data_IF_590565727491
#
_entry.id   IF_590565727491
#
_cell.length_a   1.000
_cell.length_b   1.000
_cell.length_c   1.000
_cell.angle_alpha   90.00
_cell.angle_beta   90.00
_cell.angle_gamma   90.00
#
_symmetry.space_group_name_H-M   'P 1'
#
loop_
_entity.id
_entity.type
_entity.pdbx_description
1 polymer ?
#
# COMPACT_ATOMS: atom_id res chain seq x y z
N UNK A 1 35.74 57.53 -29.16
CA UNK A 1 35.83 58.15 -27.78
C UNK A 1 34.39 57.51 -27.10
N UNK A 2 34.23 57.06 -26.04
CA UNK A 2 33.20 56.51 -25.46
C UNK A 2 31.82 57.00 -25.81
N UNK A 3 30.54 56.39 -25.14
CA UNK A 3 30.00 55.63 -24.03
C UNK A 3 28.91 55.27 -23.80
N UNK A 4 28.75 54.36 -22.80
CA UNK A 4 27.46 54.10 -22.85
C UNK A 4 25.89 53.07 -23.31
N UNK A 5 26.32 51.68 -22.90
CA UNK A 5 26.25 51.07 -21.71
C UNK A 5 24.53 50.74 -21.29
N UNK A 6 23.74 49.79 -22.52
CA UNK A 6 22.47 48.85 -21.97
C UNK A 6 23.34 47.63 -20.75
N UNK A 7 22.82 47.57 -19.68
CA UNK A 7 22.46 46.67 -18.84
C UNK A 7 21.75 45.23 -19.40
N UNK A 8 21.93 44.69 -19.46
CA UNK A 8 20.91 42.77 -19.16
C UNK A 8 20.86 42.68 -17.73
N UNK A 9 20.03 42.63 -16.69
CA UNK A 9 19.72 41.93 -15.77
C UNK A 9 20.32 40.30 -15.65
N UNK A 10 21.42 40.21 -14.57
CA UNK A 10 21.41 38.84 -14.52
C UNK A 10 20.15 38.20 -13.34
N UNK A 11 19.74 37.19 -13.18
CA UNK A 11 18.87 36.54 -12.15
C UNK A 11 20.03 36.01 -10.97
N UNK A 12 19.59 36.30 -9.79
CA UNK A 12 20.08 36.01 -8.38
C UNK A 12 20.64 34.52 -8.25
N UNK A 13 21.80 33.67 -7.88
CA UNK A 13 23.16 33.04 -7.51
C UNK A 13 22.07 32.09 -6.81
N UNK A 14 22.16 30.69 -7.03
CA UNK A 14 21.96 29.50 -6.48
C UNK A 14 22.16 29.53 -4.72
N UNK A 15 21.22 28.84 -4.01
CA UNK A 15 21.32 28.60 -2.73
C UNK A 15 22.54 27.33 -2.43
N UNK A 16 23.34 27.49 -2.08
CA UNK A 16 24.65 26.88 -1.59
C UNK A 16 24.26 25.50 -0.81
N UNK A 17 24.62 24.53 -1.46
CA UNK A 17 24.04 23.17 -0.69
C UNK A 17 25.03 22.62 0.65
N UNK A 18 25.84 23.06 0.76
CA UNK A 18 27.04 22.93 1.93
C UNK A 18 26.17 23.54 3.55
N UNK A 19 25.37 24.28 3.59
CA UNK A 19 24.78 24.31 5.08
C UNK A 19 24.14 23.09 5.81
N UNK A 20 23.79 22.19 4.75
CA UNK A 20 23.10 20.47 5.61
C UNK A 20 24.11 19.64 5.68
N UNK A 21 25.40 19.66 5.48
CA UNK A 21 26.61 18.90 5.70
C UNK A 21 27.01 19.20 6.93
N UNK A 22 27.33 20.27 7.06
CA UNK A 22 28.20 20.48 8.44
C UNK A 22 27.04 20.49 9.65
N UNK A 23 25.79 20.23 9.88
CA UNK A 23 24.78 20.18 11.12
C UNK A 23 24.95 18.40 11.47
N UNK A 24 25.62 17.63 10.00
CA UNK A 24 25.53 16.30 10.41
C UNK A 24 26.84 15.98 11.43
N UNK A 25 27.66 16.53 10.90
CA UNK A 25 29.39 16.33 11.46
C UNK A 25 29.19 16.06 13.51
N UNK A 26 28.59 17.04 13.50
CA UNK A 26 28.45 17.59 14.95
C UNK A 26 27.57 16.84 16.23
N UNK A 27 26.85 15.99 15.21
CA UNK A 27 25.86 15.36 16.56
C UNK A 27 26.49 13.84 16.38
N UNK A 28 27.15 13.40 15.86
CA UNK A 28 27.66 11.80 15.90
C UNK A 28 28.90 12.08 16.88
N UNK A 29 29.85 12.79 17.41
CA UNK A 29 30.57 12.46 18.87
C UNK A 29 30.32 12.70 19.95
N UNK A 30 29.01 12.51 20.64
CA UNK A 30 28.75 12.21 21.66
C UNK A 30 27.60 10.90 21.92
N UNK A 31 27.61 9.99 22.03
CA UNK A 31 27.35 8.77 23.19
C UNK A 31 28.21 8.00 23.37
N UNK A 32 29.01 7.93 24.19
CA UNK A 32 29.57 6.49 24.83
C UNK A 32 28.46 5.59 25.38
N UNK A 33 28.72 4.08 25.05
CA UNK A 33 27.67 3.28 25.93
C UNK A 33 28.49 2.46 26.74
N UNK A 34 28.11 2.37 27.72
CA UNK A 34 28.92 0.97 28.95
C UNK A 34 28.05 0.38 29.10
N UNK A 35 28.52 -1.00 28.77
CA UNK A 35 27.79 -2.32 28.64
C UNK A 35 27.81 -2.68 30.63
N UNK A 36 26.63 -2.86 30.70
CA UNK A 36 26.72 -4.06 31.62
C UNK A 36 25.65 -5.73 31.54
N UNK A 37 26.76 -6.80 31.57
CA UNK A 37 26.18 -8.23 31.80
C UNK A 37 25.87 -8.36 32.44
N UNK A 38 24.69 -9.05 32.75
CA UNK A 38 24.57 -10.21 34.26
C UNK A 38 23.97 -11.35 33.80
N UNK A 39 24.52 -12.36 33.59
CA UNK A 39 24.33 -13.83 33.72
C UNK A 39 23.14 -14.41 33.83
N UNK A 40 23.13 -15.88 33.23
CA UNK A 40 21.78 -16.57 33.04
C UNK A 40 21.49 -17.61 34.17
N UNK A 41 20.92 -18.39 33.54
CA UNK A 41 20.70 -19.89 34.70
C UNK A 41 19.75 -20.91 33.62
N UNK A 42 20.40 -21.88 33.95
CA UNK A 42 19.58 -23.15 33.27
C UNK A 42 18.65 -23.91 33.73
N UNK A 43 17.88 -24.29 32.89
CA UNK A 43 16.83 -25.51 33.49
C UNK A 43 17.09 -26.85 32.81
N UNK A 44 16.39 -27.61 33.10
CA UNK A 44 16.43 -29.36 32.36
C UNK A 44 14.97 -29.40 32.13
N UNK A 45 14.92 -30.31 31.04
CA UNK A 45 14.45 -31.42 30.75
C UNK A 45 12.90 -31.76 31.93
N UNK A 46 12.11 -31.22 30.74
CA UNK A 46 10.82 -32.39 31.72
C UNK A 46 9.69 -33.03 30.55
N UNK A 47 9.18 -34.14 30.87
CA UNK A 47 9.34 -35.05 29.79
C UNK A 47 7.64 -34.63 28.86
N UNK A 48 7.45 -35.80 27.96
CA UNK A 48 6.60 -36.29 27.14
C UNK A 48 5.16 -36.47 27.95
N UNK A 49 4.39 -35.87 27.62
CA UNK A 49 2.90 -36.11 27.73
C UNK A 49 2.15 -36.02 26.05
N UNK A 50 1.69 -37.28 25.93
CA UNK A 50 0.68 -37.14 24.63
C UNK A 50 -0.17 -36.57 24.42
N UNK A 51 -0.55 -35.38 23.50
CA UNK A 51 -1.61 -34.55 22.98
C UNK A 51 -2.17 -35.36 21.97
N UNK A 52 -3.52 -35.00 22.96
CA UNK A 52 -5.19 -35.34 21.91
C UNK A 52 -5.46 -35.15 20.42
N UNK A 53 -5.02 -36.22 19.56
CA UNK A 53 -5.52 -36.18 18.44
C UNK A 53 -7.04 -35.65 17.83
N UNK A 54 -6.94 -34.56 18.35
CA UNK A 54 -8.28 -33.49 17.29
C UNK A 54 -8.37 -34.18 16.00
N UNK A 55 -9.02 -34.89 15.34
CA UNK A 55 -9.33 -35.49 14.06
C UNK A 55 -9.97 -34.13 13.34
N UNK A 56 -9.62 -32.95 12.83
CA UNK A 56 -10.28 -32.10 11.98
C UNK A 56 -10.95 -32.94 10.91
N UNK A 57 -11.99 -33.14 10.79
CA UNK A 57 -12.78 -33.05 9.71
C UNK A 57 -12.52 -31.81 8.69
N UNK A 58 -12.39 -32.38 7.27
CA UNK A 58 -12.40 -31.22 6.57
C UNK A 58 -13.53 -30.88 6.27
N UNK A 59 -14.02 -29.19 6.33
CA UNK A 59 -14.94 -29.19 5.71
C UNK A 59 -14.50 -29.27 4.45
N UNK A 60 -15.76 -29.97 3.42
CA UNK A 60 -15.53 -30.21 2.12
C UNK A 60 -15.19 -28.52 1.55
N UNK A 61 -14.62 -28.20 0.87
CA UNK A 61 -13.59 -27.35 0.02
C UNK A 61 -14.81 -28.02 -0.83
N UNK A 62 -15.80 -28.03 -1.58
CA UNK A 62 -16.07 -28.23 -3.11
C UNK A 62 -16.28 -26.99 -3.09
N UNK A 63 -14.57 -26.74 -4.22
CA UNK A 63 -13.98 -25.26 -5.14
C UNK A 63 -14.81 -25.40 -5.95
N UNK A 64 -16.04 -24.90 -6.84
CA UNK A 64 -15.99 -25.09 -8.19
C UNK A 64 -14.67 -24.78 -8.80
N UNK A 65 -14.33 -25.68 -9.67
CA UNK A 65 -13.16 -26.13 -10.16
C UNK A 65 -12.63 -24.75 -11.92
N UNK A 66 -14.04 -23.87 -11.67
CA UNK A 66 -13.89 -22.34 -12.84
C UNK A 66 -12.59 -21.66 -12.63
N UNK A 67 -12.23 -21.22 -11.63
CA UNK A 67 -11.21 -20.32 -10.65
C UNK A 67 -10.30 -21.00 -9.92
N UNK A 68 -9.08 -20.55 -10.74
CA UNK A 68 -7.70 -21.06 -9.98
C UNK A 68 -6.92 -19.63 -9.45
N UNK A 69 -6.93 -19.79 -8.49
CA UNK A 69 -5.56 -18.75 -7.67
C UNK A 69 -4.27 -19.15 -8.08
N UNK A 70 -3.74 -18.41 -8.40
CA UNK A 70 -1.78 -18.35 -8.63
C UNK A 70 -1.11 -16.92 -8.22
N UNK A 71 0.29 -17.37 -7.72
CA UNK A 71 0.86 -15.99 -8.07
C UNK A 71 1.30 -15.39 -9.09
N UNK A 72 1.01 -14.40 -9.59
CA UNK A 72 1.78 -12.94 -10.25
C UNK A 72 2.95 -13.36 -10.51
N UNK A 73 3.59 -13.02 -11.66
CA UNK A 73 4.70 -12.58 -12.23
C UNK A 73 4.98 -11.37 -13.14
N UNK A 74 5.97 -10.88 -13.39
CA UNK A 74 5.87 -9.81 -14.02
C UNK A 74 5.83 -9.94 -15.34
N UNK A 75 5.57 -11.04 -15.90
CA UNK A 75 4.44 -11.08 -17.31
C UNK A 75 3.06 -11.31 -17.18
N UNK A 76 2.28 -11.38 -16.11
CA UNK A 76 0.94 -10.63 -15.60
C UNK A 76 0.70 -9.34 -15.74
N UNK A 77 1.70 -8.49 -15.90
CA UNK A 77 1.84 -7.04 -15.83
C UNK A 77 0.65 -6.27 -17.07
N UNK A 78 0.70 -6.73 -17.97
CA UNK A 78 -0.28 -6.32 -18.85
C UNK A 78 -1.94 -6.79 -19.04
N UNK A 79 -1.68 -7.77 -18.33
CA UNK A 79 -3.41 -8.62 -17.88
C UNK A 79 -3.49 -7.92 -16.87
N UNK A 80 -2.99 -7.55 -16.09
CA UNK A 80 -3.18 -6.81 -14.47
C UNK A 80 -3.33 -5.09 -15.07
N UNK A 81 -3.00 -4.48 -15.61
CA UNK A 81 -3.20 -3.00 -16.51
C UNK A 81 -4.66 -3.13 -17.05
N UNK A 82 -4.80 -4.08 -18.16
CA UNK A 82 -6.38 -4.10 -18.80
C UNK A 82 -7.56 -4.58 -17.62
N UNK A 83 -7.20 -5.16 -16.63
CA UNK A 83 -8.16 -5.66 -15.72
C UNK A 83 -8.22 -3.57 -14.52
N UNK A 84 -7.36 -3.47 -14.74
CA UNK A 84 -6.84 -2.63 -13.55
C UNK A 84 -7.82 -1.22 -14.31
N UNK A 85 -7.45 -0.76 -15.11
CA UNK A 85 -8.15 0.33 -16.26
C UNK A 85 -9.77 -0.36 -16.16
N UNK A 86 -10.10 -1.44 -16.76
CA UNK A 86 -11.36 -1.59 -17.01
C UNK A 86 -12.10 -2.03 -15.40
N UNK A 87 -11.69 -1.91 -14.71
CA UNK A 87 -12.65 -2.13 -13.26
C UNK A 87 -12.67 -0.69 -12.70
N UNK A 88 -11.64 0.36 -13.09
CA UNK A 88 -11.92 1.82 -12.61
C UNK A 88 -12.28 2.74 -13.60
N UNK A 89 -12.73 2.03 -14.95
CA UNK A 89 -13.19 3.25 -16.05
C UNK A 89 -14.15 4.23 -15.37
N UNK A 90 -15.27 3.69 -14.39
CA UNK A 90 -15.85 4.47 -13.44
C UNK A 90 -15.62 5.14 -11.51
N UNK A 91 -14.44 4.99 -11.46
CA UNK A 91 -13.63 5.05 -10.28
C UNK A 91 -13.72 6.74 -10.13
N UNK A 92 -14.19 7.24 -9.27
CA UNK A 92 -14.24 8.78 -9.22
C UNK A 92 -13.27 9.45 -8.70
N UNK A 93 -11.84 8.68 -8.41
CA UNK A 93 -10.78 9.55 -8.54
C UNK A 93 -9.84 8.81 -9.98
N UNK A 94 -9.95 7.42 -10.25
CA UNK A 94 -9.24 7.34 -11.28
C UNK A 94 -9.83 7.64 -12.59
N UNK A 95 -10.79 7.63 -12.79
CA UNK A 95 -11.12 8.86 -14.06
C UNK A 95 -10.51 10.22 -14.13
N UNK A 96 -11.22 11.35 -13.36
CA UNK A 96 -10.62 12.63 -13.63
C UNK A 96 -8.82 12.53 -13.56
N UNK A 97 -8.00 11.32 -12.69
CA UNK A 97 -6.96 11.25 -12.76
C UNK A 97 -6.43 11.01 -14.13
N UNK A 98 -7.22 10.37 -14.79
CA UNK A 98 -6.62 9.85 -16.11
C UNK A 98 -7.22 10.45 -17.41
N UNK A 99 -8.16 11.46 -17.04
CA UNK A 99 -9.01 11.89 -18.29
C UNK A 99 -8.30 12.53 -20.06
N UNK A 100 -7.14 13.02 -19.45
CA UNK A 100 -6.56 13.09 -20.34
C UNK A 100 -5.34 12.87 -21.11
N UNK A 101 -5.53 11.43 -20.82
CA UNK A 101 -4.71 10.36 -21.15
C UNK A 101 -5.10 9.99 -22.34
N UNK A 102 -3.94 9.43 -23.08
CA UNK A 102 -4.31 8.43 -24.24
C UNK A 102 -4.75 7.50 -23.89
N UNK A 103 -4.83 5.96 -24.84
CA UNK A 103 -5.30 4.99 -23.82
C UNK A 103 -4.19 4.39 -24.06
N UNK A 104 -2.90 4.50 -24.50
CA UNK A 104 -1.81 3.63 -24.88
C UNK A 104 -0.92 4.40 -23.44
N UNK A 105 -0.68 5.47 -23.32
CA UNK A 105 -0.41 6.48 -22.28
C UNK A 105 -0.58 5.69 -21.05
N UNK A 106 -2.12 5.66 -20.79
CA UNK A 106 -2.76 4.77 -19.52
C UNK A 106 -1.92 3.53 -19.63
N UNK A 107 -2.15 2.54 -20.68
CA UNK A 107 -1.88 1.27 -20.55
C UNK A 107 -0.67 1.10 -20.34
N UNK A 108 0.42 2.14 -20.64
CA UNK A 108 1.86 1.87 -20.16
C UNK A 108 1.88 2.09 -19.10
N UNK A 109 1.42 3.45 -18.31
CA UNK A 109 1.73 3.66 -17.02
C UNK A 109 0.95 2.23 -15.74
N UNK A 110 0.19 2.04 -16.26
CA UNK A 110 -0.48 1.25 -15.42
C UNK A 110 0.21 -0.37 -15.32
N UNK A 111 0.53 -0.71 -16.54
CA UNK A 111 1.43 -1.71 -16.89
C UNK A 111 2.81 -1.67 -16.43
N UNK A 112 3.99 -0.97 -16.23
CA UNK A 112 4.65 -0.41 -15.55
C UNK A 112 4.45 -0.14 -14.08
N UNK A 113 3.33 0.14 -13.59
CA UNK A 113 2.90 0.10 -12.25
C UNK A 113 2.88 -1.26 -11.60
N UNK A 114 2.12 -2.39 -12.27
CA UNK A 114 2.10 -3.62 -12.27
C UNK A 114 3.57 -4.36 -11.98
N UNK A 115 4.00 -4.26 -12.87
CA UNK A 115 5.43 -5.02 -13.63
C UNK A 115 6.69 -4.89 -12.51
N UNK A 116 6.25 -3.49 -11.68
CA UNK A 116 7.12 -3.27 -10.76
C UNK A 116 6.47 -3.99 -9.08
N UNK A 117 5.21 -3.81 -8.92
CA UNK A 117 4.49 -4.61 -7.97
C UNK A 117 4.92 -6.06 -7.64
N UNK A 118 4.98 -6.37 -8.88
CA UNK A 118 5.41 -8.09 -9.00
C UNK A 118 6.69 -8.58 -8.52
N UNK A 119 7.72 -7.70 -8.50
CA UNK A 119 9.28 -7.61 -8.29
C UNK A 119 9.66 -7.29 -7.14
N UNK A 120 8.84 -6.30 -6.31
CA UNK A 120 8.84 -6.02 -4.94
C UNK A 120 8.90 -7.03 -4.15
N UNK A 121 10.19 -7.32 -3.43
CA UNK A 121 10.86 -8.36 -2.25
C UNK A 121 9.23 -8.33 -1.30
N UNK A 122 8.54 -7.42 -0.90
CA UNK A 122 7.91 -7.28 0.31
C UNK A 122 6.26 -7.24 -0.34
N UNK A 123 6.00 -7.64 -1.46
CA UNK A 123 4.68 -7.79 -1.67
C UNK A 123 4.40 -8.67 -2.54
N UNK A 124 3.17 -9.19 -2.29
CA UNK A 124 3.32 -10.64 -2.56
C UNK A 124 1.62 -10.33 -3.75
N UNK A 125 1.43 -10.87 -4.60
CA UNK A 125 0.39 -10.92 -5.88
C UNK A 125 -0.12 -11.83 -5.84
N UNK A 126 -1.43 -12.37 -6.15
CA UNK A 126 -2.19 -13.48 -6.59
C UNK A 126 -3.40 -12.74 -7.24
N UNK A 127 -3.30 -14.13 -8.47
CA UNK A 127 -4.13 -13.67 -9.80
C UNK A 127 -5.36 -14.84 -9.75
N UNK A 128 -6.90 -14.77 -10.32
CA UNK A 128 -7.41 -15.57 -10.10
C UNK A 128 -7.61 -16.02 -12.07
N UNK A 129 -7.10 -17.27 -12.44
CA UNK A 129 -7.43 -17.65 -13.82
C UNK A 129 -8.75 -18.42 -13.75
N UNK A 130 -9.62 -17.64 -14.71
CA UNK A 130 -10.63 -19.01 -15.18
C UNK A 130 -10.52 -20.22 -15.78
N UNK A 131 -10.05 -20.80 -15.64
CA UNK A 131 -10.04 -22.37 -16.39
C UNK A 131 -10.76 -22.53 -17.71
N UNK A 132 -11.90 -21.84 -18.07
CA UNK A 132 -12.13 -22.78 -19.13
C UNK A 132 -11.51 -21.73 -19.78
N UNK A 133 -11.00 -20.60 -19.82
CA UNK A 133 -10.68 -19.40 -21.34
C UNK A 133 -9.50 -19.59 -20.85
N UNK A 134 -8.52 -19.88 -19.93
CA UNK A 134 -7.17 -19.30 -19.57
C UNK A 134 -6.77 -18.37 -18.85
N UNK A 135 -7.95 -16.97 -19.14
CA UNK A 135 -7.39 -15.78 -19.00
C UNK A 135 -7.63 -15.42 -17.62
N UNK A 136 -6.36 -14.36 -16.78
CA UNK A 136 -6.60 -13.76 -15.94
C UNK A 136 -7.72 -12.93 -15.57
N UNK A 137 -8.52 -13.25 -15.09
CA UNK A 137 -9.71 -12.59 -14.51
C UNK A 137 -10.08 -11.44 -13.48
N UNK A 138 -8.77 -11.51 -12.00
CA UNK A 138 -8.56 -10.48 -10.85
C UNK A 138 -7.62 -10.83 -10.74
N UNK A 139 -6.96 -9.77 -9.65
CA UNK A 139 -5.77 -10.10 -9.21
C UNK A 139 -5.87 -9.05 -7.58
N UNK A 140 -5.12 -9.69 -7.02
CA UNK A 140 -5.08 -8.58 -5.50
C UNK A 140 -3.29 -8.87 -5.03
N UNK A 141 -2.85 -7.75 -4.00
CA UNK A 141 -1.90 -7.27 -3.89
C UNK A 141 -2.08 -7.17 -2.15
N UNK A 142 -0.34 -7.99 -1.46
CA UNK A 142 -0.70 -8.00 -0.20
C UNK A 142 0.94 -7.24 0.25
N UNK A 143 0.98 -6.27 0.80
CA UNK A 143 2.32 -5.76 1.05
C UNK A 143 2.56 -6.37 2.17
N UNK A 144 3.71 -7.30 2.92
CA UNK A 144 3.74 -8.20 4.04
C UNK A 144 4.87 -7.15 4.52
N UNK A 145 5.39 -7.12 6.22
CA UNK A 145 5.98 -6.72 7.20
C UNK A 145 7.75 -6.23 6.43
N UNK A 146 8.33 -5.35 6.52
CA UNK A 146 9.19 -5.16 5.99
C UNK A 146 10.06 -4.07 6.51
N UNK A 147 11.35 -4.05 7.06
CA UNK A 147 12.04 -3.56 7.49
C UNK A 147 12.97 -3.27 6.40
N UNK A 148 12.98 -1.62 5.81
CA UNK A 148 14.36 -1.55 5.00
C UNK A 148 15.85 -1.42 5.53
N UNK A 149 16.76 -2.22 4.52
CA UNK A 149 17.91 -1.96 5.12
C UNK A 149 18.47 -0.35 4.96
N UNK A 150 19.62 0.40 5.36
CA UNK A 150 20.13 1.75 5.50
C UNK A 150 20.27 2.35 4.10
N UNK A 151 21.06 0.97 3.27
CA UNK A 151 21.07 1.02 1.77
C UNK A 151 19.94 0.76 0.70
N UNK A 152 19.10 0.40 1.15
CA UNK A 152 17.46 0.22 0.38
C UNK A 152 16.78 1.97 1.06
N UNK A 153 16.94 1.96 1.85
CA UNK A 153 16.35 3.46 2.45
C UNK A 153 17.10 4.56 1.57
N UNK A 154 18.26 4.52 1.32
CA UNK A 154 19.41 5.52 0.68
C UNK A 154 19.22 5.57 -0.86
N UNK A 155 19.16 4.30 -1.43
CA UNK A 155 18.87 4.01 -3.12
C UNK A 155 17.43 4.65 -2.77
N UNK A 156 16.25 4.59 -2.31
CA UNK A 156 15.03 4.83 -2.34
C UNK A 156 15.18 6.30 -2.62
N UNK A 157 15.93 7.20 -1.37
CA UNK A 157 15.48 8.88 -1.39
C UNK A 157 16.99 9.20 -2.73
N UNK A 158 17.76 8.30 -3.15
CA UNK A 158 18.53 9.23 -4.11
C UNK A 158 18.12 8.94 -5.10
N UNK A 159 16.51 8.00 -5.69
CA UNK A 159 16.18 7.75 -6.80
C UNK A 159 15.33 8.90 -7.46
N UNK A 160 15.47 9.94 -8.35
CA UNK A 160 14.77 10.80 -8.83
C UNK A 160 13.47 10.57 -9.00
N UNK A 161 12.55 11.06 -8.33
CA UNK A 161 10.78 10.66 -8.88
C UNK A 161 11.12 10.82 -10.69
N UNK A 162 9.98 10.09 -10.80
CA UNK A 162 9.80 9.67 -12.34
C UNK A 162 8.60 11.16 -12.71
N UNK A 163 9.09 11.20 -14.30
CA UNK A 163 8.08 11.97 -15.01
C UNK A 163 6.94 11.47 -14.73
N UNK A 164 5.59 12.06 -14.47
CA UNK A 164 4.48 12.03 -14.79
C UNK A 164 4.15 11.44 -16.11
N UNK A 165 3.36 10.45 -16.66
CA UNK A 165 3.07 10.18 -17.84
C UNK A 165 2.54 11.54 -18.91
N UNK A 166 2.49 11.64 -19.34
CA UNK A 166 1.04 12.85 -20.25
C UNK A 166 -0.04 12.31 -19.58
N UNK A 167 -0.56 13.71 -19.75
CA UNK A 167 -2.25 13.89 -19.94
C UNK A 167 -2.98 12.79 -18.28
N UNK A 168 -1.55 12.95 -17.42
CA UNK A 168 -2.04 12.29 -16.12
C UNK A 168 -2.19 13.97 -15.51
N UNK A 169 -3.80 14.02 -14.19
CA UNK A 169 -3.41 14.77 -13.59
C UNK A 169 -2.68 14.87 -12.08
N UNK A 170 -2.02 15.59 -12.48
CA UNK A 170 -0.43 16.02 -11.34
C UNK A 170 -1.06 16.79 -10.01
N UNK A 171 -1.98 17.03 -9.91
CA UNK A 171 -1.99 17.40 -8.55
C UNK A 171 -3.24 16.67 -7.85
N UNK A 172 -3.94 16.02 -8.93
CA UNK A 172 -4.76 14.58 -8.36
C UNK A 172 -3.76 13.74 -8.08
N UNK A 173 -3.05 13.24 -8.80
CA UNK A 173 -1.86 12.13 -8.54
C UNK A 173 -1.51 12.53 -7.25
N UNK A 174 -1.13 13.80 -6.97
CA UNK A 174 -0.16 14.11 -5.78
C UNK A 174 -1.17 14.13 -4.77
N UNK A 175 -2.00 14.75 -4.88
CA UNK A 175 -2.96 14.42 -3.18
C UNK A 175 -3.44 13.08 -2.98
N UNK A 176 -3.93 11.93 -4.20
CA UNK A 176 -4.30 10.50 -3.93
C UNK A 176 -2.68 9.78 -3.57
N UNK A 177 -1.36 10.56 -3.84
CA UNK A 177 -0.71 9.58 -3.66
C UNK A 177 -0.07 9.85 -1.74
N UNK A 178 -0.89 11.37 -1.40
CA UNK A 178 -0.56 11.22 0.29
C UNK A 178 -1.49 10.21 0.99
N UNK A 179 -2.49 9.91 0.73
CA UNK A 179 -3.82 8.67 0.90
C UNK A 179 -3.19 7.67 1.34
N UNK A 180 -1.75 7.48 0.49
CA UNK A 180 -1.41 5.80 0.27
C UNK A 180 -0.83 5.55 1.75
N UNK A 181 -0.39 6.68 2.74
CA UNK A 181 0.06 6.71 4.63
C UNK A 181 -1.05 6.76 5.54
N UNK A 182 -2.61 7.29 4.76
CA UNK A 182 -3.40 7.63 5.70
C UNK A 182 -3.86 6.93 6.98
N UNK A 183 -3.55 5.15 6.60
CA UNK A 183 -3.39 4.16 7.70
C UNK A 183 -2.40 4.36 8.83
N UNK A 184 -1.27 4.78 8.49
CA UNK A 184 -0.21 5.30 9.48
C UNK A 184 -1.06 5.90 10.90
N UNK A 185 -2.11 6.90 10.83
CA UNK A 185 -2.62 7.90 11.79
C UNK A 185 -3.82 6.68 12.28
N UNK A 186 -3.91 5.52 11.89
CA UNK A 186 -4.38 4.46 12.61
C UNK A 186 -4.06 3.45 13.33
N UNK A 187 -2.79 3.65 13.06
CA UNK A 187 -1.67 2.68 13.96
C UNK A 187 -1.14 1.98 13.21
N UNK A 188 -1.48 1.98 11.23
CA UNK A 188 -0.34 1.09 10.57
C UNK A 188 1.05 0.81 10.59
N UNK A 189 1.76 0.01 10.95
CA UNK A 189 3.11 0.14 11.13
C UNK A 189 3.73 -0.89 9.59
N UNK A 190 4.52 0.02 8.57
CA UNK A 190 4.64 -1.27 7.73
C UNK A 190 6.26 -2.16 8.23
N UNK A 191 6.58 -2.03 9.30
CA UNK A 191 7.78 -3.43 10.02
C UNK A 191 7.05 -4.31 10.47
N UNK A 192 5.33 -4.44 10.64
CA UNK A 192 4.97 -5.00 11.72
C UNK A 192 3.49 -5.48 11.08
N UNK A 193 3.01 -4.87 10.33
CA UNK A 193 1.44 -5.37 9.53
C UNK A 193 1.65 -5.23 8.27
N UNK A 194 0.61 -5.87 7.92
CA UNK A 194 0.52 -6.34 6.60
C UNK A 194 -0.79 -4.81 5.94
N UNK A 195 -0.28 -4.63 4.98
CA UNK A 195 -1.01 -4.11 3.95
C UNK A 195 -1.71 -4.31 2.47
N UNK A 196 -3.16 -4.35 2.45
CA UNK A 196 -3.75 -5.05 1.44
C UNK A 196 -3.21 -3.93 -0.14
N UNK A 197 -3.11 -4.44 -0.85
CA UNK A 197 -2.84 -3.49 -2.17
C UNK A 197 -3.50 -3.62 -3.44
N UNK A 198 -4.82 -2.70 -3.26
CA UNK A 198 -5.74 -3.23 -4.43
C UNK A 198 -6.34 -4.70 -4.91
N UNK A 199 -7.58 -4.94 -5.43
CA UNK A 199 -8.73 -5.84 -5.71
C UNK A 199 -9.08 -5.70 -6.66
N UNK A 200 -8.46 -5.98 -7.54
CA UNK A 200 -9.41 -5.56 -9.17
C UNK A 200 -10.03 -6.88 -9.51
N UNK A 201 -11.18 -6.86 -10.53
CA UNK A 201 -11.43 -7.94 -11.22
C UNK A 201 -12.39 -7.47 -12.17
N UNK A 202 -12.24 -7.95 -13.13
CA UNK A 202 -12.88 -7.68 -14.49
C UNK A 202 -14.50 -7.48 -14.46
N UNK A 203 -14.89 -6.23 -14.79
CA UNK A 203 -15.98 -6.33 -14.95
C UNK A 203 -17.20 -7.57 -15.18
N UNK A 204 -16.82 -7.83 -16.63
CA UNK A 204 -17.23 -8.80 -16.92
C UNK A 204 -17.36 -10.42 -16.04
N UNK A 205 -16.39 -10.18 -14.82
CA UNK A 205 -15.94 -11.30 -13.71
C UNK A 205 -16.73 -10.68 -12.07
N UNK A 206 -17.11 -9.50 -12.35
CA UNK A 206 -17.72 -9.39 -11.04
C UNK A 206 -18.52 -9.78 -10.41
N UNK A 207 -18.65 -9.82 -8.96
CA UNK A 207 -20.17 -10.42 -8.19
C UNK A 207 -20.05 -12.09 -8.99
N UNK A 208 -19.03 -12.63 -8.52
CA UNK A 208 -18.74 -14.02 -8.72
C UNK A 208 -17.94 -14.40 -7.77
N UNK A 209 -17.64 -13.82 -6.89
CA UNK A 209 -16.74 -14.08 -5.25
C UNK A 209 -15.54 -13.79 -5.49
N UNK A 210 -14.87 -13.17 -6.53
CA UNK A 210 -13.68 -13.69 -6.97
C UNK A 210 -12.53 -12.26 -5.62
N UNK A 211 -13.22 -11.01 -5.96
CA UNK A 211 -12.40 -10.14 -4.49
C UNK A 211 -12.46 -10.87 -3.40
N UNK A 212 -13.75 -11.72 -2.89
CA UNK A 212 -13.62 -12.48 -1.57
C UNK A 212 -12.73 -13.20 -1.77
N UNK A 213 -12.31 -14.12 -3.02
CA UNK A 213 -11.63 -14.93 -2.85
C UNK A 213 -10.11 -14.66 -2.69
N UNK A 214 -9.52 -13.43 -3.25
CA UNK A 214 -8.23 -12.87 -3.36
C UNK A 214 -7.98 -12.65 -2.03
N UNK A 215 -9.31 -11.89 -1.06
CA UNK A 215 -9.10 -11.06 0.08
C UNK A 215 -8.66 -12.56 1.33
N UNK A 216 -9.93 -13.73 0.92
CA UNK A 216 -9.26 -14.98 2.00
C UNK A 216 -8.19 -15.76 1.41
N UNK A 217 -7.15 -15.31 0.76
CA UNK A 217 -5.80 -15.87 -0.02
C UNK A 217 -5.16 -15.10 1.23
N UNK A 218 -4.78 -13.47 1.35
CA UNK A 218 -3.97 -12.94 1.88
C UNK A 218 -4.32 -12.89 3.45
N UNK A 219 -6.00 -12.81 3.57
CA UNK A 219 -5.45 -13.12 5.41
C UNK A 219 -5.39 -14.47 5.91
N UNK A 220 -5.41 -15.44 4.84
CA UNK A 220 -4.30 -16.48 5.18
C UNK A 220 -3.46 -16.14 5.70
N UNK A 221 -2.76 -15.79 4.77
CA UNK A 221 -0.67 -15.10 4.97
C UNK A 221 -0.78 -14.72 6.34
N UNK A 222 -1.74 -13.66 6.50
CA UNK A 222 -1.49 -12.39 7.49
C UNK A 222 -1.53 -13.07 9.11
N UNK A 223 -2.95 -14.10 8.92
CA UNK A 223 -3.53 -15.12 10.01
C UNK A 223 -2.57 -15.77 10.49
N UNK A 224 -1.50 -16.65 9.37
CA UNK A 224 -0.31 -17.50 9.83
C UNK A 224 0.41 -16.66 10.14
N UNK A 225 1.19 -15.43 9.44
CA UNK A 225 1.67 -14.52 11.17
C UNK A 225 1.54 -14.04 12.11
N UNK A 226 0.43 -14.12 12.13
CA UNK A 226 -0.60 -13.57 13.74
C UNK A 226 -0.65 -12.07 13.47
N UNK A 227 -0.23 -11.32 12.48
CA UNK A 227 -0.42 -10.12 12.31
C UNK A 227 -1.60 -9.38 11.46
N UNK A 228 -1.97 -8.18 12.15
CA UNK A 228 -2.73 -7.06 11.69
C UNK A 228 -2.38 -7.00 9.99
N UNK A 229 -3.67 -6.56 9.24
CA UNK A 229 -4.09 -6.32 7.98
C UNK A 229 -5.14 -5.07 7.55
N UNK A 230 -4.15 -3.82 7.59
CA UNK A 230 -4.41 -2.70 6.87
C UNK A 230 -5.18 -2.28 5.52
N UNK A 231 -5.95 -1.83 5.41
CA UNK A 231 -6.18 -1.16 3.81
C UNK A 231 -6.93 0.11 3.88
N UNK A 232 -6.42 0.55 2.71
CA UNK A 232 -7.62 2.02 2.49
C UNK A 232 -8.58 1.80 1.52
N UNK A 233 -10.06 1.74 1.59
CA UNK A 233 -10.66 0.61 0.51
C UNK A 233 -11.86 2.08 0.09
N UNK A 234 -12.15 1.67 -0.95
CA UNK A 234 -13.02 2.51 -2.03
C UNK A 234 -14.29 2.28 -1.63
N UNK A 235 -15.40 2.91 -1.70
CA UNK A 235 -17.01 2.31 -1.70
C UNK A 235 -17.25 1.05 -2.31
N UNK A 236 -16.58 0.85 -3.71
CA UNK A 236 -17.14 -0.54 -4.08
C UNK A 236 -16.53 -1.76 -3.60
N UNK A 237 -15.00 -1.93 -2.65
CA UNK A 237 -14.40 -2.86 -2.05
C UNK A 237 -15.21 -3.18 -0.49
N UNK A 238 -15.42 -1.90 0.11
CA UNK A 238 -16.04 -2.08 1.99
C UNK A 238 -17.20 -3.04 1.94
N UNK A 239 -17.79 -3.34 0.90
CA UNK A 239 -18.58 -4.73 1.53
C UNK A 239 -18.11 -5.98 1.54
N UNK A 240 -16.91 -5.88 0.74
CA UNK A 240 -16.18 -7.59 0.77
C UNK A 240 -15.36 -7.31 1.60
N UNK A 241 -14.77 -6.10 2.22
CA UNK A 241 -13.68 -5.96 3.36
C UNK A 241 -14.29 -6.64 4.85
N UNK A 242 -15.51 -5.51 4.65
CA UNK A 242 -16.28 -5.87 5.97
C UNK A 242 -16.77 -7.52 5.90
N UNK A 243 -17.02 -8.25 4.99
CA UNK A 243 -17.45 -9.72 5.18
C UNK A 243 -16.15 -10.61 5.11
N UNK A 244 -15.47 -9.74 5.04
CA UNK A 244 -14.13 -11.00 5.33
C UNK A 244 -13.27 -10.38 6.57
N UNK A 245 -13.88 -9.64 7.17
CA UNK A 245 -13.40 -9.29 8.77
C UNK A 245 -12.72 -7.92 8.94
N UNK A 246 -12.75 -7.13 7.86
CA UNK A 246 -12.12 -5.86 8.65
C UNK A 246 -12.96 -4.96 8.76
N UNK A 247 -12.73 -3.91 10.04
CA UNK A 247 -13.34 -3.14 10.60
C UNK A 247 -12.91 -1.78 10.07
N UNK A 248 -13.63 -0.79 10.09
CA UNK A 248 -13.46 0.66 9.25
C UNK A 248 -12.67 1.33 10.75
N UNK A 249 -12.06 2.27 10.92
CA UNK A 249 -10.93 2.97 12.01
C UNK A 249 -11.74 4.23 11.77
N UNK A 250 -11.21 5.29 10.74
CA UNK A 250 -11.71 6.00 10.07
C UNK A 250 -11.89 5.95 8.36
N UNK A 251 -12.32 7.94 8.15
CA UNK A 251 -12.40 8.15 6.70
C UNK A 251 -11.18 8.95 6.35
N UNK A 252 -10.68 9.21 4.99
CA UNK A 252 -10.85 10.00 4.46
C UNK A 252 -10.98 10.51 3.28
N UNK A 253 -10.63 11.68 2.92
CA UNK A 253 -11.24 12.54 1.74
C UNK A 253 -10.42 13.00 0.87
N UNK A 254 -10.61 12.99 -0.53
CA UNK A 254 -10.15 14.31 -1.35
C UNK A 254 -11.18 14.62 -2.29
N UNK A 255 -11.12 16.05 -2.10
CA UNK A 255 -12.13 17.40 -2.47
C UNK A 255 -12.41 17.30 -3.58
N UNK A 256 -12.89 16.23 -4.66
CA UNK A 256 -12.78 16.12 -5.89
C UNK A 256 -13.91 17.38 -6.23
N UNK A 257 -14.51 17.96 -6.15
CA UNK A 257 -14.82 19.13 -6.52
C UNK A 257 -13.77 20.08 -7.01
N UNK A 258 -12.57 20.26 -7.11
CA UNK A 258 -11.57 20.74 -7.82
C UNK A 258 -11.11 20.10 -9.18
N UNK A 259 -11.84 18.62 -8.91
CA UNK A 259 -10.71 17.97 -9.98
C UNK A 259 -12.39 17.47 -11.01
N UNK A 260 -13.60 18.42 -11.04
CA UNK A 260 -15.02 18.08 -11.45
C UNK A 260 -15.46 17.26 -11.36
N UNK A 261 -15.43 16.50 -9.90
CA UNK A 261 -16.51 15.46 -8.85
C UNK A 261 -17.53 16.13 -8.20
N UNK A 262 -17.47 15.63 -7.33
CA UNK A 262 -19.22 15.94 -6.70
C UNK A 262 -18.20 15.87 -4.92
N UNK A 263 -18.94 16.31 -3.86
CA UNK A 263 -18.18 16.17 -2.36
C UNK A 263 -18.67 15.41 -1.86
N UNK A 264 -19.12 13.88 -2.35
CA UNK A 264 -18.94 12.68 -2.31
C UNK A 264 -18.41 11.67 -2.54
N UNK A 265 -17.84 11.81 -3.70
CA UNK A 265 -16.55 11.74 -4.29
C UNK A 265 -15.48 11.51 -3.82
N UNK A 266 -14.44 10.88 -3.68
CA UNK A 266 -13.03 10.92 -3.15
C UNK A 266 -13.06 10.56 -2.07
N UNK A 267 -14.18 10.00 -1.20
CA UNK A 267 -14.03 9.04 0.09
C UNK A 267 -13.46 7.72 0.67
N UNK A 268 -13.03 7.37 1.06
CA UNK A 268 -11.90 6.19 1.51
C UNK A 268 -12.36 5.84 2.62
N UNK A 269 -12.11 5.29 3.15
CA UNK A 269 -12.51 4.09 4.24
C UNK A 269 -10.49 3.83 4.85
N UNK A 270 -10.46 3.66 6.02
CA UNK A 270 -8.74 3.57 6.51
C UNK A 270 -9.80 2.12 7.02
N UNK A 271 -9.49 0.91 6.92
CA UNK A 271 -9.57 -0.87 7.56
C UNK A 271 -8.86 -1.34 8.29
N UNK A 272 -8.68 -2.21 8.90
CA UNK A 272 -8.19 -2.75 10.05
C UNK A 272 -9.00 -4.30 10.01
N UNK A 273 -8.42 -5.25 10.12
CA UNK A 273 -8.22 -6.67 10.46
C UNK A 273 -7.52 -7.33 11.31
N UNK A 274 -8.19 -7.81 12.48
CA UNK A 274 -6.90 -8.44 13.63
C UNK A 274 -6.81 -9.67 12.89
N UNK A 275 -5.76 -10.81 13.03
CA UNK A 275 -5.40 -12.09 12.24
C UNK A 275 -6.14 -13.07 13.61
N UNK A 276 -6.69 -14.13 12.57
CA UNK A 276 -7.71 -15.03 12.84
C UNK A 276 -6.79 -16.40 12.83
N UNK A 277 -6.81 -17.05 14.49
CA UNK A 277 -6.20 -18.85 14.89
C UNK A 277 -6.54 -18.62 15.23
N UNK A 278 -6.53 -20.12 16.38
CA UNK A 278 -6.42 -21.09 17.04
C UNK A 278 -7.03 -20.33 18.49
N UNK A 279 -5.83 -19.03 18.71
CA UNK A 279 -6.17 -18.20 19.92
C UNK A 279 -6.90 -16.83 20.16
N UNK A 280 -7.88 -16.61 19.45
CA UNK A 280 -8.38 -15.91 19.10
C UNK A 280 -10.25 -15.69 19.46
N UNK A 281 -10.26 -17.07 20.56
CA UNK A 281 -11.67 -16.57 21.24
C UNK A 281 -11.35 -15.86 22.57
N UNK A 282 -11.25 -14.53 21.76
CA UNK A 282 -11.12 -13.19 22.97
C UNK A 282 -11.37 -12.25 22.03
N UNK A 283 -12.79 -11.15 21.89
CA UNK A 283 -13.37 -10.23 21.34
C UNK A 283 -13.64 -10.38 20.14
N UNK A 284 -14.96 -11.05 21.04
CA UNK A 284 -16.27 -10.42 19.98
C UNK A 284 -17.12 -9.75 20.63
N UNK A 285 -16.75 -8.92 20.91
CA UNK A 285 -17.66 -7.42 21.43
C UNK A 285 -17.50 -6.45 20.80
N UNK A 286 -18.13 -5.68 20.92
CA UNK A 286 -17.82 -3.85 19.81
C UNK A 286 -17.93 -4.07 18.66
N UNK A 287 -19.25 -4.11 18.35
CA UNK A 287 -19.82 -3.70 16.40
C UNK A 287 -21.26 -3.22 16.70
N UNK A 288 -21.43 -2.42 17.56
CA UNK A 288 -22.70 -1.98 17.49
C UNK A 288 -22.85 -0.29 17.91
N UNK A 289 -22.16 0.47 17.21
CA UNK A 289 -22.55 2.18 17.52
C UNK A 289 -22.58 2.47 16.18
N UNK A 290 -23.48 3.17 15.87
CA UNK A 290 -23.52 3.71 14.42
C UNK A 290 -22.83 5.59 14.78
N UNK A 291 -22.07 5.05 15.21
CA UNK A 291 -20.79 6.51 15.46
C UNK A 291 -20.19 6.82 14.23
N UNK A 292 -20.18 8.42 14.08
CA UNK A 292 -19.48 9.30 12.99
C UNK A 292 -18.29 8.95 13.27
N UNK A 293 -17.35 7.72 12.12
CA UNK A 293 -16.03 7.62 12.12
C UNK A 293 -15.50 8.99 12.03
N UNK A 294 -14.47 8.83 12.70
CA UNK A 294 -13.37 10.26 12.64
C UNK A 294 -12.72 10.20 11.24
N UNK A 295 -12.49 11.43 10.67
CA UNK A 295 -11.47 11.61 10.05
C UNK A 295 -10.09 11.68 9.92
N UNK A 296 -9.21 11.06 9.70
CA UNK A 296 -7.68 10.98 9.42
C UNK A 296 -7.17 12.48 9.89
N UNK A 297 -7.73 13.87 9.38
CA UNK A 297 -7.09 14.84 9.73
C UNK A 297 -7.67 14.99 11.29
N UNK A 298 -8.46 14.80 12.05
CA UNK A 298 -8.69 14.57 13.21
C UNK A 298 -7.83 13.65 14.13
N UNK A 299 -7.67 12.65 13.70
CA UNK A 299 -6.41 11.80 14.54
C UNK A 299 -5.32 12.07 14.20
N UNK A 300 -4.67 12.80 13.25
CA UNK A 300 -3.63 14.14 12.41
C UNK A 300 -3.35 14.97 13.82
N UNK A 301 -4.15 15.74 14.43
CA UNK A 301 -4.25 17.16 15.07
C UNK A 301 -4.51 16.44 16.55
N UNK A 302 -4.44 15.15 16.84
CA UNK A 302 -4.73 14.18 18.17
C UNK A 302 -3.19 14.07 18.11
N UNK A 303 -2.02 14.14 17.38
CA UNK A 303 -0.64 13.24 17.40
C UNK A 303 0.63 14.08 17.41
N UNK A 304 0.26 15.32 17.53
CA UNK A 304 1.42 16.39 17.01
C UNK A 304 2.50 15.88 17.36
N UNK A 305 3.08 15.36 18.23
CA UNK A 305 4.71 15.46 18.90
C UNK A 305 5.14 14.19 18.15
N UNK A 306 4.96 13.45 17.24
CA UNK A 306 5.36 12.24 16.55
C UNK A 306 5.90 12.26 15.23
N UNK A 307 5.27 14.06 14.36
CA UNK A 307 5.23 14.33 13.02
C UNK A 307 7.04 14.51 12.21
N UNK A 308 7.88 14.50 12.91
CA UNK A 308 9.54 14.30 12.61
C UNK A 308 10.21 13.61 12.17
N UNK A 309 9.41 12.45 12.82
CA UNK A 309 10.56 11.35 12.77
C UNK A 309 10.11 10.11 11.62
N UNK A 310 9.28 10.50 11.26
CA UNK A 310 8.01 8.76 10.59
C UNK A 310 8.78 9.17 9.27
N UNK A 311 9.35 10.00 8.38
CA UNK A 311 9.32 10.93 7.14
C UNK A 311 10.02 9.29 6.14
N UNK A 312 11.22 8.46 7.19
CA UNK A 312 12.47 7.71 6.32
C UNK A 312 11.63 6.05 7.29
N UNK A 313 11.06 5.66 6.62
CA UNK A 313 10.25 4.12 6.72
C UNK A 313 9.09 4.01 5.58
N UNK A 314 10.07 2.72 4.88
CA UNK A 314 8.92 1.92 3.98
C UNK A 314 7.83 2.63 2.91
N UNK A 315 7.01 3.50 3.22
CA UNK A 315 5.96 4.19 2.40
C UNK A 315 6.61 5.01 1.99
N UNK A 316 7.89 5.62 1.68
CA UNK A 316 8.34 6.31 0.72
C UNK A 316 8.37 5.52 -0.45
N UNK A 317 8.83 4.01 -0.25
CA UNK A 317 8.52 3.02 -1.51
C UNK A 317 7.42 3.26 -1.71
N UNK A 318 6.17 3.50 -1.42
CA UNK A 318 5.08 3.73 -2.19
C UNK A 318 4.87 4.84 -2.57
N UNK A 319 4.49 6.43 -1.51
CA UNK A 319 4.21 7.24 -2.34
C UNK A 319 5.79 7.51 -3.48
N UNK A 320 6.57 7.58 -3.45
CA UNK A 320 7.80 7.99 -3.95
C UNK A 320 7.41 7.11 -5.47
N UNK A 321 6.69 5.75 -5.27
CA UNK A 321 6.72 4.87 -6.62
C UNK A 321 5.41 5.03 -6.99
N UNK A 322 4.03 5.24 -6.49
CA UNK A 322 3.19 6.33 -7.00
C UNK A 322 3.92 7.39 -8.31
N UNK A 323 5.47 8.06 -8.02
CA UNK A 323 5.59 8.70 -8.76
C UNK A 323 6.99 8.30 -9.13
N UNK A 324 7.46 7.12 -9.51
CA UNK A 324 8.67 6.38 -9.51
C UNK A 324 8.51 5.05 -10.51
N UNK A 325 8.82 4.99 -11.92
CA UNK A 325 8.64 3.88 -13.24
C UNK A 325 9.98 3.51 -13.88
N UNK A 326 10.96 3.20 -13.30
CA UNK A 326 12.19 2.88 -14.41
C UNK A 326 11.66 2.46 -15.48
N UNK A 327 12.37 3.03 -16.76
CA UNK A 327 12.32 2.06 -17.93
C UNK A 327 13.31 0.69 -17.89
N UNK A 328 12.65 -0.48 -17.89
CA UNK A 328 13.86 -1.20 -18.42
C UNK A 328 14.30 -0.64 -19.68
N UNK A 329 16.12 -0.41 -20.39
CA UNK A 329 16.20 -0.33 -21.34
C UNK A 329 16.26 -2.26 -21.67
N UNK A 330 15.02 -2.43 -22.80
CA UNK A 330 15.12 -3.42 -24.17
C UNK A 330 16.58 -3.12 -24.69
N UNK A 331 17.38 -4.27 -24.42
CA UNK A 331 18.18 -5.10 -25.33
C UNK A 331 17.44 -5.27 -26.46
#
# INVERSE_FOLDING_TARGET
MASSLFNPITPPDACDGNALRSFYHSFLTRFDFEACAIHGRSLRSLTSASKPTIKIVPRNNSVNNAFLIRETSPADAEDMADINIACNANDDIFKPLTADMTPQDQLNWVRNYYRHQTTEPYVRSFKVIDTATGKMVAFAALRIPYTCTEEETAAILNTPPLPYPPGLNRDLAREFGTKASSSKACGYDPTKHFHRQGTNTHPNYQRKGLGTLLSLRCNEIADKAGAKTYVVGRPNSLRMLHKTGFRALATDHIDMTKYGGSKEDGKMWILMREPQGKESEAIQDLAKEDGHLPSVTSLHEAREEERYRSLVSSDVCLAFWIFNQRHTKSE
#
